data_IF_156763657811
#
_entry.id   IF_156763657811
#
_cell.length_a   1.000
_cell.length_b   1.000
_cell.length_c   1.000
_cell.angle_alpha   90.00
_cell.angle_beta   90.00
_cell.angle_gamma   90.00
#
_symmetry.space_group_name_H-M   'P 1'
#
loop_
_entity.id
_entity.type
_entity.pdbx_description
1 polymer ?
#
# COMPACT_ATOMS: atom_id res chain seq x y z
N UNK A 1 31.35 12.46 3.08
CA UNK A 1 30.36 12.20 3.55
C UNK A 1 29.82 10.90 2.69
N UNK A 2 29.62 9.93 3.66
CA UNK A 2 29.19 8.41 2.82
C UNK A 2 27.58 8.87 2.89
N UNK A 3 26.75 8.78 1.78
CA UNK A 3 25.79 9.01 1.35
C UNK A 3 24.75 7.61 2.55
N UNK A 4 23.84 8.28 3.39
CA UNK A 4 23.10 7.25 3.20
C UNK A 4 22.64 6.26 3.36
N UNK A 5 22.73 4.95 3.05
CA UNK A 5 22.23 3.98 2.51
C UNK A 5 20.86 3.29 2.76
N UNK A 6 20.43 4.01 3.97
CA UNK A 6 19.25 3.90 4.56
C UNK A 6 18.27 5.19 4.60
N UNK A 7 17.25 4.84 4.59
CA UNK A 7 16.00 5.97 4.34
C UNK A 7 15.20 6.08 4.59
N UNK A 8 13.93 6.87 4.54
CA UNK A 8 12.53 6.63 5.14
C UNK A 8 12.04 7.42 3.47
N UNK A 9 10.99 6.91 2.89
CA UNK A 9 10.21 7.66 1.81
C UNK A 9 8.87 8.37 2.22
N UNK A 10 8.24 9.22 2.31
CA UNK A 10 6.98 9.53 2.31
C UNK A 10 6.60 9.96 1.03
N UNK A 11 5.18 9.66 0.75
CA UNK A 11 4.42 10.65 0.04
C UNK A 11 3.85 11.70 0.22
N UNK A 12 3.71 13.13 0.24
CA UNK A 12 3.01 14.26 0.71
C UNK A 12 2.03 14.36 -0.01
N UNK A 13 0.75 13.91 -0.32
CA UNK A 13 0.00 14.29 -1.37
C UNK A 13 -0.53 15.55 -1.27
N UNK A 14 -1.21 15.81 0.34
CA UNK A 14 -1.59 17.41 -0.06
C UNK A 14 -0.27 18.09 -0.11
N UNK A 15 0.95 17.84 0.00
CA UNK A 15 2.04 19.00 -0.34
C UNK A 15 2.51 18.82 -1.88
N UNK A 16 1.70 18.02 -2.68
CA UNK A 16 1.96 17.06 -4.28
C UNK A 16 3.53 16.73 -4.25
N UNK A 17 4.19 16.19 -3.54
CA UNK A 17 5.67 15.75 -3.10
C UNK A 17 6.21 14.65 -2.23
N UNK A 18 7.21 14.35 -2.58
CA UNK A 18 7.87 12.80 -1.69
C UNK A 18 9.27 13.60 -1.58
N UNK A 19 8.85 13.20 -0.28
CA UNK A 19 9.83 13.26 1.26
C UNK A 19 10.95 12.21 1.45
N UNK A 20 12.37 12.65 1.42
CA UNK A 20 13.06 12.22 1.66
C UNK A 20 13.54 12.07 3.20
N UNK A 21 13.20 11.01 4.37
CA UNK A 21 13.20 10.90 5.60
C UNK A 21 14.55 10.22 6.47
N UNK A 22 15.30 11.23 7.08
CA UNK A 22 15.95 10.45 8.08
C UNK A 22 14.88 9.09 9.16
N UNK A 23 15.64 7.92 8.72
CA UNK A 23 14.71 6.64 9.16
C UNK A 23 14.83 6.96 11.03
N UNK A 24 15.60 7.58 11.74
CA UNK A 24 15.78 7.58 12.76
C UNK A 24 15.41 9.01 13.63
N UNK A 25 15.54 10.02 12.99
CA UNK A 25 14.99 11.18 13.79
C UNK A 25 14.16 11.92 12.83
N UNK A 26 13.44 11.30 12.10
CA UNK A 26 12.30 11.65 10.89
C UNK A 26 12.45 13.16 10.30
N UNK A 27 13.50 13.24 10.29
CA UNK A 27 14.03 14.97 9.53
C UNK A 27 13.59 14.79 8.34
N UNK A 28 13.16 15.78 7.72
CA UNK A 28 12.76 15.98 6.05
C UNK A 28 14.84 16.41 5.50
N UNK A 29 15.09 15.40 4.67
CA UNK A 29 16.22 15.58 4.25
C UNK A 29 16.14 15.83 2.80
N UNK A 30 15.52 15.41 1.94
CA UNK A 30 15.47 15.78 0.77
C UNK A 30 13.99 16.01 0.50
N UNK A 31 13.51 16.71 -0.27
CA UNK A 31 11.94 16.86 -0.94
C UNK A 31 12.48 17.22 -2.60
N UNK A 32 11.51 16.51 -2.89
CA UNK A 32 10.92 16.14 -4.75
C UNK A 32 9.84 17.16 -5.09
N UNK A 33 9.43 18.33 -5.58
CA UNK A 33 8.41 18.28 -5.84
C UNK A 33 7.94 19.08 -7.12
N UNK A 34 8.36 18.31 -8.29
CA UNK A 34 7.80 18.20 -10.27
C UNK A 34 7.09 16.98 -10.07
N UNK A 35 5.55 17.18 -9.99
CA UNK A 35 5.12 15.84 -9.61
C UNK A 35 3.52 16.49 -10.43
N UNK A 36 2.97 15.64 -11.60
CA UNK A 36 1.76 15.89 -11.86
C UNK A 36 0.88 16.06 -10.49
N UNK A 37 -0.18 16.83 -10.18
CA UNK A 37 -1.21 16.31 -9.18
C UNK A 37 -1.52 14.72 -9.89
N UNK A 38 -1.99 14.01 -8.20
CA UNK A 38 -1.55 13.97 -7.17
C UNK A 38 -0.40 12.94 -6.86
N UNK A 39 0.75 12.68 -6.63
CA UNK A 39 1.44 11.78 -6.26
C UNK A 39 0.48 10.95 -5.27
N UNK A 40 0.57 9.83 -5.66
CA UNK A 40 -0.14 8.80 -4.58
C UNK A 40 0.23 7.43 -4.79
N UNK A 41 0.18 6.92 -3.30
CA UNK A 41 0.91 5.65 -3.17
C UNK A 41 2.53 5.22 -3.43
N UNK A 42 3.22 4.47 -2.88
CA UNK A 42 4.34 3.73 -3.05
C UNK A 42 4.99 2.47 -3.06
N UNK A 43 5.57 2.51 -4.15
CA UNK A 43 6.36 1.20 -4.30
C UNK A 43 7.79 0.91 -4.02
N UNK A 44 8.73 0.36 -3.36
CA UNK A 44 9.86 0.33 -3.00
C UNK A 44 10.14 -0.69 -3.88
N UNK A 45 11.22 -0.53 -4.73
CA UNK A 45 11.67 -1.28 -5.59
C UNK A 45 13.38 -1.24 -5.12
N UNK A 46 14.08 -1.68 -4.35
CA UNK A 46 15.20 -1.58 -3.70
C UNK A 46 16.24 -2.68 -4.65
N UNK A 47 15.95 -3.64 -5.12
CA UNK A 47 16.81 -4.37 -5.54
C UNK A 47 17.74 -3.60 -7.39
N UNK A 48 16.64 -2.20 -7.53
CA UNK A 48 16.80 -1.74 -8.91
C UNK A 48 17.17 -0.15 -7.97
N UNK A 49 17.13 0.37 -6.92
CA UNK A 49 17.84 1.36 -6.22
C UNK A 49 16.59 2.63 -6.90
N UNK A 50 15.52 2.03 -6.91
CA UNK A 50 14.57 3.08 -7.05
C UNK A 50 12.75 3.08 -6.08
N UNK A 51 12.12 3.90 -6.34
CA UNK A 51 10.96 4.02 -6.18
C UNK A 51 10.24 4.46 -6.97
N UNK A 52 8.44 3.66 -6.96
CA UNK A 52 7.72 3.77 -7.86
C UNK A 52 6.76 4.93 -7.38
N UNK A 53 6.19 6.15 -7.45
CA UNK A 53 4.94 6.98 -7.23
C UNK A 53 4.28 7.14 -8.80
N UNK A 54 2.77 6.48 -7.96
CA UNK A 54 1.73 6.05 -9.07
C UNK A 54 1.24 8.14 -9.35
N UNK A 55 0.37 8.06 -10.41
CA UNK A 55 -0.06 9.65 -10.02
C UNK A 55 -1.63 9.67 -10.69
N UNK A 56 -2.48 9.34 -9.63
CA UNK A 56 -3.69 8.86 -9.41
C UNK A 56 -4.14 9.78 -10.14
N UNK A 57 -4.71 11.06 -10.06
CA UNK A 57 -5.25 12.08 -10.82
C UNK A 57 -5.30 13.03 -9.66
N UNK A 58 -6.64 14.12 -10.20
CA UNK A 58 -6.86 15.12 -8.84
C UNK A 58 -8.05 14.62 -8.37
N UNK A 59 -8.95 13.67 -8.44
CA UNK A 59 -9.90 13.11 -7.54
C UNK A 59 -9.33 12.35 -6.46
N UNK A 60 -10.76 11.42 -6.28
CA UNK A 60 -10.56 10.56 -5.21
C UNK A 60 -11.10 9.50 -5.35
N UNK A 61 -10.97 8.05 -5.17
CA UNK A 61 -11.40 6.50 -5.39
C UNK A 61 -13.37 6.63 -5.54
N UNK A 62 -13.32 6.54 -6.72
CA UNK A 62 -15.14 6.32 -7.32
C UNK A 62 -15.49 8.05 -7.76
N UNK A 63 -14.56 9.10 -7.17
CA UNK A 63 -14.95 11.02 -7.98
C UNK A 63 -13.53 11.04 -8.76
N UNK A 64 -12.85 10.36 -9.86
CA UNK A 64 -11.82 10.96 -10.08
C UNK A 64 -11.97 11.34 -12.01
N UNK A 65 -12.37 12.77 -12.11
CA UNK A 65 -13.05 13.29 -12.79
C UNK A 65 -11.53 13.45 -14.07
N UNK A 66 -10.57 13.98 -14.00
CA UNK A 66 -9.17 13.63 -14.66
C UNK A 66 -7.99 12.53 -14.24
N UNK A 67 -8.50 11.48 -14.18
CA UNK A 67 -7.35 10.19 -13.96
C UNK A 67 -6.13 10.41 -14.60
N UNK A 68 -4.87 10.24 -13.98
CA UNK A 68 -3.68 10.23 -14.18
C UNK A 68 -3.48 8.71 -15.04
N UNK A 69 -2.20 9.21 -15.52
CA UNK A 69 -1.57 7.77 -16.63
C UNK A 69 0.07 7.71 -16.57
N UNK A 70 0.08 8.01 -15.23
CA UNK A 70 1.96 8.26 -14.90
C UNK A 70 2.34 7.61 -13.75
N UNK A 71 3.47 6.86 -13.74
CA UNK A 71 4.38 6.72 -12.43
C UNK A 71 5.22 7.10 -12.27
N UNK A 72 6.01 8.10 -11.33
CA UNK A 72 7.04 9.00 -11.43
C UNK A 72 8.03 7.73 -10.99
N UNK A 73 9.20 7.71 -11.65
CA UNK A 73 10.55 6.59 -11.13
C UNK A 73 11.24 8.14 -10.33
N UNK A 74 11.35 7.51 -8.80
CA UNK A 74 12.94 8.18 -8.29
C UNK A 74 13.96 7.50 -8.06
N UNK A 75 14.33 7.86 -8.28
CA UNK A 75 15.97 7.03 -8.07
C UNK A 75 16.63 7.64 -6.50
N UNK A 76 16.48 6.41 -5.66
CA UNK A 76 16.98 6.42 -4.41
C UNK A 76 17.92 6.70 -4.01
N UNK A 77 19.02 6.61 -4.53
CA UNK A 77 20.66 6.77 -4.37
C UNK A 77 20.65 8.72 -4.58
N UNK A 78 20.29 8.87 -5.86
CA UNK A 78 20.18 10.24 -6.74
C UNK A 78 19.42 11.26 -5.91
N UNK A 79 18.35 10.81 -5.26
CA UNK A 79 17.10 10.85 -4.08
C UNK A 79 16.65 12.22 -5.51
N UNK A 80 16.01 11.69 -6.67
CA UNK A 80 15.79 12.79 -7.43
C UNK A 80 15.02 11.95 -8.50
N UNK A 81 13.82 12.65 -9.25
CA UNK A 81 12.52 11.76 -10.05
C UNK A 81 13.53 12.10 -10.75
N UNK A 82 14.05 10.51 -12.08
CA UNK A 82 14.85 9.88 -12.97
C UNK A 82 13.94 9.98 -14.15
N UNK A 83 12.91 9.92 -14.19
CA UNK A 83 11.44 9.62 -15.31
C UNK A 83 10.54 9.74 -14.80
N UNK A 84 9.67 9.52 -15.88
CA UNK A 84 7.94 8.84 -15.85
C UNK A 84 7.94 7.78 -16.73
N UNK A 85 7.18 6.78 -16.09
CA UNK A 85 6.41 5.90 -17.19
C UNK A 85 5.08 6.38 -17.49
N UNK A 86 4.61 6.46 -18.88
CA UNK A 86 3.66 6.37 -19.41
C UNK A 86 2.85 5.33 -19.42
N UNK A 87 1.40 4.77 -18.46
CA UNK A 87 0.57 3.89 -18.83
C UNK A 87 -0.38 4.07 -19.66
N UNK A 88 -0.28 5.29 -20.51
CA UNK A 88 -1.30 5.35 -22.02
C UNK A 88 -1.92 3.94 -22.78
N UNK A 89 -2.70 3.78 -22.93
CA UNK A 89 -4.29 4.41 -22.51
C UNK A 89 -4.80 3.97 -21.04
N UNK A 90 -4.01 3.66 -20.24
CA UNK A 90 -4.41 2.86 -19.25
C UNK A 90 -4.33 4.67 -17.97
N UNK A 91 -5.81 4.30 -16.90
CA UNK A 91 -5.94 5.89 -16.40
C UNK A 91 -5.77 4.87 -14.94
N UNK A 92 -5.86 5.98 -14.03
CA UNK A 92 -5.76 5.99 -12.44
C UNK A 92 -5.17 5.09 -11.76
N UNK A 93 -3.62 4.85 -12.16
CA UNK A 93 -2.97 4.20 -11.46
C UNK A 93 -3.04 4.32 -9.42
N UNK A 94 -3.15 2.85 -9.15
CA UNK A 94 -3.05 3.06 -8.19
C UNK A 94 -2.24 2.42 -7.30
N UNK A 95 -2.37 1.45 -6.36
CA UNK A 95 -1.32 0.62 -5.50
C UNK A 95 -0.93 -0.29 -6.13
N UNK A 96 0.40 -0.76 -5.85
CA UNK A 96 1.12 -2.05 -6.79
C UNK A 96 1.70 -2.80 -5.96
N UNK A 97 2.82 -3.88 -6.13
CA UNK A 97 3.37 -4.43 -5.88
C UNK A 97 4.26 -5.35 -6.63
N UNK A 98 5.90 -5.68 -5.50
CA UNK A 98 7.06 -6.45 -6.47
C UNK A 98 6.51 -7.74 -7.11
N UNK A 99 6.08 -8.70 -7.85
CA UNK A 99 6.58 -10.10 -8.05
C UNK A 99 7.37 -10.90 -7.54
N UNK A 100 7.80 -11.99 -7.57
CA UNK A 100 8.90 -12.88 -7.36
C UNK A 100 9.43 -12.94 -8.65
N UNK A 101 8.60 -12.63 -9.83
CA UNK A 101 9.40 -12.96 -11.50
C UNK A 101 10.01 -11.53 -11.46
N UNK A 102 10.51 -10.04 -10.97
CA UNK A 102 11.05 -9.21 -10.84
C UNK A 102 9.72 -8.53 -10.91
N UNK A 103 8.85 -8.79 -11.45
CA UNK A 103 7.97 -7.70 -12.17
C UNK A 103 6.81 -6.82 -11.20
N UNK A 104 6.38 -5.36 -11.89
CA UNK A 104 6.16 -4.65 -10.71
C UNK A 104 4.40 -4.73 -11.32
N UNK A 105 3.17 -5.62 -10.45
CA UNK A 105 2.17 -5.59 -10.68
C UNK A 105 0.79 -4.28 -10.30
N UNK A 106 0.62 -3.32 -10.98
CA UNK A 106 0.34 -2.18 -10.82
C UNK A 106 -1.34 -1.99 -11.04
N UNK A 107 -2.54 -1.90 -9.75
CA UNK A 107 -3.65 -1.28 -10.30
C UNK A 107 -3.57 -0.29 -11.22
N UNK A 108 -4.66 -0.23 -12.06
CA UNK A 108 -5.40 0.97 -13.05
C UNK A 108 -6.62 0.97 -12.69
N UNK A 109 -7.05 1.42 -11.90
CA UNK A 109 -8.33 1.36 -11.20
C UNK A 109 -9.40 1.66 -12.59
N UNK A 110 -9.54 3.32 -12.83
CA UNK A 110 -10.63 3.31 -14.40
C UNK A 110 -10.56 2.39 -15.67
N UNK A 111 -9.38 1.23 -15.91
CA UNK A 111 -9.19 0.79 -16.77
C UNK A 111 -9.29 -0.67 -16.73
N UNK A 112 -9.82 -1.12 -15.33
CA UNK A 112 -9.99 -2.64 -15.24
C UNK A 112 -9.09 -3.26 -15.64
N UNK A 113 -7.88 -3.14 -15.05
CA UNK A 113 -6.76 -3.42 -15.76
C UNK A 113 -5.52 -3.65 -14.55
N UNK A 114 -4.66 -4.81 -14.81
CA UNK A 114 -3.52 -4.57 -14.15
C UNK A 114 -2.44 -4.56 -14.78
N UNK A 115 -1.60 -3.00 -14.79
CA UNK A 115 -0.42 -3.05 -15.64
C UNK A 115 0.60 -4.40 -15.13
N UNK A 116 1.54 -4.58 -15.95
CA UNK A 116 2.51 -5.55 -15.59
C UNK A 116 3.95 -4.54 -15.88
N UNK A 117 4.90 -4.36 -14.81
CA UNK A 117 6.00 -3.26 -15.85
C UNK A 117 7.03 -4.28 -15.33
N UNK A 118 8.50 -3.94 -16.41
CA UNK A 118 9.49 -4.90 -16.20
C UNK A 118 10.30 -2.99 -15.31
N UNK A 119 10.60 -2.75 -14.08
CA UNK A 119 10.96 -2.43 -13.15
C UNK A 119 12.94 -1.91 -14.18
N UNK A 120 13.48 -3.01 -14.65
CA UNK A 120 14.92 -2.79 -14.90
C UNK A 120 14.89 -1.83 -16.79
N UNK A 121 13.29 -1.91 -17.09
CA UNK A 121 13.53 -1.06 -18.46
C UNK A 121 12.99 0.25 -18.41
N UNK A 122 11.81 0.09 -17.23
CA UNK A 122 10.69 1.03 -16.64
C UNK A 122 9.77 1.23 -17.66
N UNK A 123 9.77 0.04 -18.40
CA UNK A 123 8.37 -0.15 -19.38
C UNK A 123 6.80 -0.81 -18.67
N UNK A 124 5.86 -1.12 -19.37
CA UNK A 124 4.78 -1.73 -19.08
C UNK A 124 4.98 -2.82 -20.61
N UNK A 125 5.22 -3.83 -19.99
CA UNK A 125 5.37 -5.25 -20.53
C UNK A 125 3.98 -5.92 -21.22
N UNK A 126 3.04 -5.98 -20.59
CA UNK A 126 1.40 -6.75 -20.39
C UNK A 126 0.64 -5.76 -19.58
N UNK A 127 -0.67 -6.06 -20.18
CA UNK A 127 -1.54 -5.70 -19.50
C UNK A 127 -2.99 -6.77 -18.94
N UNK A 128 -2.86 -7.28 -18.04
CA UNK A 128 -3.86 -8.28 -17.23
C UNK A 128 -5.15 -7.40 -16.72
N UNK A 129 -6.32 -7.94 -17.80
CA UNK A 129 -7.88 -7.65 -17.79
C UNK A 129 -8.40 -7.72 -16.62
N UNK A 130 -9.15 -7.12 -16.03
CA UNK A 130 -9.77 -7.97 -14.68
C UNK A 130 -11.36 -7.30 -14.97
N UNK A 131 -12.63 -8.42 -14.29
CA UNK A 131 -13.54 -7.92 -14.62
C UNK A 131 -14.24 -6.49 -13.74
N UNK A 132 -13.32 -6.20 -12.57
CA UNK A 132 -14.01 -4.91 -12.21
C UNK A 132 -13.14 -3.51 -12.63
N UNK A 133 -13.87 -2.28 -12.49
CA UNK A 133 -13.53 -1.32 -12.96
C UNK A 133 -13.13 -0.33 -11.59
N UNK A 134 -13.43 -0.52 -10.43
CA UNK A 134 -12.80 -0.51 -8.92
C UNK A 134 -12.16 -1.13 -8.20
N UNK A 135 -10.57 -1.76 -9.00
CA UNK A 135 -10.01 -2.89 -8.59
C UNK A 135 -8.86 -1.32 -8.09
N UNK A 136 -8.61 -1.52 -6.93
CA UNK A 136 -8.45 -0.04 -5.97
C UNK A 136 -7.12 -0.55 -5.74
N UNK A 137 -6.81 -1.67 -5.22
CA UNK A 137 -5.35 -2.42 -4.58
C UNK A 137 -5.50 -3.57 -4.88
N UNK A 138 -4.16 -3.58 -4.76
CA UNK A 138 -3.83 -5.61 -4.94
C UNK A 138 -2.78 -6.20 -3.98
N UNK A 139 -2.76 -7.09 -3.74
CA UNK A 139 -1.76 -8.33 -3.15
C UNK A 139 -1.61 -9.39 -3.82
N UNK A 140 -0.10 -10.06 -3.51
CA UNK A 140 0.19 -11.26 -4.60
C UNK A 140 0.47 -11.84 -3.11
N UNK A 141 0.01 -13.39 -3.74
CA UNK A 141 0.65 -14.61 -3.01
C UNK A 141 1.62 -14.75 -2.54
N UNK A 142 2.41 -14.79 -1.32
CA UNK A 142 3.81 -15.41 -1.12
C UNK A 142 4.51 -16.55 -1.85
N UNK A 143 3.56 -17.05 -2.76
CA UNK A 143 4.53 -17.74 -3.86
C UNK A 143 4.83 -17.12 -5.12
N UNK A 144 3.69 -15.91 -5.15
CA UNK A 144 3.85 -14.91 -6.59
C UNK A 144 3.17 -15.88 -7.42
N UNK A 145 2.32 -16.85 -7.23
CA UNK A 145 1.69 -17.36 -8.56
C UNK A 145 0.28 -17.21 -8.40
N UNK A 146 -0.24 -16.33 -7.42
CA UNK A 146 -1.55 -15.78 -7.40
C UNK A 146 -1.68 -13.73 -7.07
N UNK A 147 -2.22 -13.43 -7.94
CA UNK A 147 -3.08 -11.94 -7.53
C UNK A 147 -3.83 -11.69 -7.42
N UNK A 148 -4.84 -10.75 -6.33
CA UNK A 148 -5.92 -10.47 -5.62
C UNK A 148 -6.05 -9.24 -5.80
N UNK A 149 -7.06 -8.83 -6.19
CA UNK A 149 -7.13 -7.18 -6.65
C UNK A 149 -8.31 -7.12 -5.62
N UNK A 150 -8.29 -5.93 -4.52
CA UNK A 150 -9.66 -5.55 -4.01
C UNK A 150 -10.26 -4.45 -4.95
N UNK A 151 -11.81 -4.47 -5.23
CA UNK A 151 -12.60 -4.55 -6.21
C UNK A 151 -13.66 -3.55 -5.11
N UNK A 152 -13.17 -2.20 -4.71
CA UNK A 152 -13.67 -1.46 -3.68
C UNK A 152 -15.72 -1.76 -3.25
N UNK A 153 -16.43 -0.91 -4.11
CA UNK A 153 -18.11 -0.84 -4.25
C UNK A 153 -17.79 -1.93 -4.92
N UNK A 154 -17.83 -2.96 -5.88
CA UNK A 154 -18.15 -4.14 -6.29
C UNK A 154 -18.56 -5.15 -5.41
N UNK A 155 -17.51 -5.06 -3.85
CA UNK A 155 -18.09 -5.98 -2.86
C UNK A 155 -16.99 -7.22 -3.29
N UNK A 156 -16.52 -7.61 -3.55
CA UNK A 156 -15.21 -8.57 -4.56
C UNK A 156 -13.82 -8.80 -4.63
N UNK A 157 -13.60 -9.83 -4.39
CA UNK A 157 -11.81 -9.84 -4.98
C UNK A 157 -11.84 -10.32 -6.25
N UNK A 158 -10.93 -10.09 -7.26
CA UNK A 158 -10.87 -10.84 -8.41
C UNK A 158 -9.42 -11.63 -8.22
N UNK A 159 -9.03 -12.89 -8.38
CA UNK A 159 -8.27 -13.86 -8.47
C UNK A 159 -7.80 -13.88 -9.55
N UNK A 160 -6.64 -13.51 -10.01
CA UNK A 160 -5.86 -13.83 -10.88
C UNK A 160 -4.44 -15.10 -10.95
N UNK A 161 -4.86 -16.05 -11.75
CA UNK A 161 -2.99 -17.08 -12.19
C UNK A 161 -2.50 -16.28 -12.92
N UNK A 162 -0.91 -16.83 -12.17
CA UNK A 162 0.01 -15.76 -12.93
C UNK A 162 1.02 -16.95 -13.87
N UNK A 163 0.49 -18.12 -13.50
CA UNK A 163 1.47 -19.34 -13.90
C UNK A 163 1.61 -19.22 -15.04
N UNK A 164 0.20 -18.58 -15.71
CA UNK A 164 0.51 -18.42 -17.59
C UNK A 164 0.97 -17.01 -17.49
N UNK A 165 1.37 -17.08 -18.90
CA UNK A 165 2.46 -15.82 -19.60
C UNK A 165 1.92 -14.75 -19.25
N UNK A 166 -0.14 -14.51 -19.93
CA UNK A 166 -0.66 -13.53 -19.57
C UNK A 166 -1.24 -13.28 -18.48
N UNK A 167 -1.62 -13.95 -17.35
CA UNK A 167 -2.51 -13.96 -16.03
C UNK A 167 -3.65 -14.11 -16.71
N UNK A 168 -4.21 -15.13 -15.63
CA UNK A 168 -6.00 -15.50 -15.83
C UNK A 168 -6.75 -15.43 -14.63
N UNK A 169 -7.78 -14.86 -15.21
CA UNK A 169 -8.78 -14.47 -13.82
C UNK A 169 -9.33 -16.24 -13.93
N UNK A 170 -9.35 -16.70 -12.56
CA UNK A 170 -9.66 -17.85 -12.52
C UNK A 170 -10.88 -17.60 -11.41
N UNK A 171 -10.97 -16.59 -10.54
CA UNK A 171 -12.22 -16.42 -9.76
C UNK A 171 -12.34 -15.46 -9.09
N UNK A 172 -13.72 -14.64 -8.59
CA UNK A 172 -14.32 -13.51 -8.52
C UNK A 172 -14.96 -14.14 -6.83
N UNK A 173 -14.09 -13.85 -6.02
CA UNK A 173 -14.73 -13.91 -4.34
C UNK A 173 -15.57 -12.91 -4.01
N UNK A 174 -17.06 -13.04 -3.79
CA UNK A 174 -18.20 -12.23 -3.54
C UNK A 174 -18.05 -11.83 -2.26
N UNK A 175 -18.06 -10.80 -1.65
CA UNK A 175 -18.39 -10.46 -0.59
C UNK A 175 -19.53 -9.57 -0.09
N UNK A 176 -20.22 -10.10 1.72
CA UNK A 176 -21.42 -9.30 1.90
C UNK A 176 -21.55 -7.93 1.86
N UNK A 177 -20.26 -7.16 1.77
CA UNK A 177 -20.05 -5.31 1.68
C UNK A 177 -19.15 -5.40 0.83
N UNK A 178 -18.94 -4.01 0.83
CA UNK A 178 -17.78 -3.49 0.29
C UNK A 178 -16.88 -3.42 1.26
N UNK A 179 -15.05 -3.52 0.00
CA UNK A 179 -14.29 -3.69 0.90
C UNK A 179 -13.00 -2.22 0.32
N UNK A 180 -12.00 -2.17 1.57
CA UNK A 180 -11.09 -0.95 1.12
C UNK A 180 -9.51 -1.50 1.29
N UNK A 181 -9.69 -2.48 1.95
CA UNK A 181 -7.77 -2.67 1.75
C UNK A 181 -8.06 -4.30 1.76
N UNK A 182 -6.56 -4.97 1.18
CA UNK A 182 -6.37 -6.50 1.03
C UNK A 182 -5.13 -6.41 1.07
N UNK A 183 -4.60 -7.27 2.46
CA UNK A 183 -3.00 -8.34 2.24
C UNK A 183 -3.40 -9.42 2.42
N UNK A 184 -2.38 -10.22 2.30
CA UNK A 184 -1.93 -11.50 1.96
C UNK A 184 -1.18 -11.51 3.19
N UNK A 185 -1.36 -12.70 3.87
CA UNK A 185 -0.43 -13.21 4.95
C UNK A 185 0.92 -13.81 4.69
N UNK A 186 1.90 -13.32 5.05
CA UNK A 186 3.34 -13.97 4.40
C UNK A 186 3.71 -15.49 5.17
N UNK A 187 2.69 -16.12 6.13
CA UNK A 187 3.37 -17.00 6.76
C UNK A 187 2.08 -18.37 6.99
N UNK A 188 0.91 -17.44 6.61
CA UNK A 188 -0.47 -18.45 7.08
C UNK A 188 -1.49 -18.39 5.21
N UNK A 189 -2.01 -19.32 5.45
CA UNK A 189 -2.66 -19.71 3.98
C UNK A 189 -4.55 -18.78 4.09
N UNK A 190 -4.07 -17.45 4.11
CA UNK A 190 -5.38 -16.47 4.66
C UNK A 190 -4.80 -15.26 3.65
N UNK A 191 -6.04 -14.46 3.25
CA UNK A 191 -5.66 -13.02 3.52
C UNK A 191 -6.62 -12.54 4.12
N UNK A 192 -6.48 -11.20 4.05
CA UNK A 192 -7.30 -10.19 4.94
C UNK A 192 -7.48 -9.23 4.16
N UNK A 193 -9.27 -8.67 4.29
CA UNK A 193 -9.36 -7.57 3.49
C UNK A 193 -10.76 -7.11 4.88
N UNK A 194 -10.17 -5.46 4.60
CA UNK A 194 -11.14 -4.44 5.42
C UNK A 194 -12.47 -4.26 4.50
N UNK A 195 -13.93 -4.44 5.44
CA UNK A 195 -15.03 -3.83 5.24
C UNK A 195 -15.09 -2.37 5.07
N UNK A 196 -15.67 -2.30 4.41
CA UNK A 196 -15.59 -0.41 3.98
C UNK A 196 -16.61 0.55 4.56
N UNK A 197 -17.78 -0.74 5.28
CA UNK A 197 -18.94 -0.51 5.94
C UNK A 197 -18.86 -0.52 7.30
N UNK A 198 -18.02 -1.09 7.77
CA UNK A 198 -18.53 -1.47 9.12
C UNK A 198 -16.81 -1.89 9.85
N UNK A 199 -16.76 -1.30 11.13
CA UNK A 199 -15.16 -1.55 11.71
C UNK A 199 -14.87 -3.57 11.83
N UNK A 200 -14.60 -4.11 10.77
CA UNK A 200 -14.33 -5.30 11.35
C UNK A 200 -13.56 -5.72 9.75
N UNK A 201 -12.77 -7.25 9.95
CA UNK A 201 -12.20 -7.67 8.15
C UNK A 201 -12.37 -9.30 8.26
N UNK A 202 -12.28 -9.43 6.70
CA UNK A 202 -12.60 -10.14 6.26
C UNK A 202 -11.32 -10.99 6.43
N UNK A 203 -11.62 -12.38 6.77
CA UNK A 203 -10.29 -13.30 6.56
C UNK A 203 -10.89 -14.69 5.83
N UNK A 204 -10.39 -14.56 4.97
CA UNK A 204 -10.46 -15.74 3.74
C UNK A 204 -9.01 -16.30 3.46
N UNK A 205 -9.87 -17.47 2.98
CA UNK A 205 -8.65 -18.78 2.72
C UNK A 205 -8.39 -18.24 1.08
N UNK A 206 -6.67 -18.81 1.09
CA UNK A 206 -6.41 -17.90 -0.58
C UNK A 206 -6.37 -19.76 -1.62
N UNK A 207 -6.98 -20.53 -0.85
CA UNK A 207 -7.09 -21.69 -1.63
C UNK A 207 -8.46 -22.32 -2.22
N UNK A 208 -9.22 -22.10 -1.00
CA UNK A 208 -10.76 -21.97 -1.30
C UNK A 208 -11.25 -21.42 -1.80
N UNK A 209 -10.71 -19.73 -1.92
CA UNK A 209 -11.02 -18.57 -2.26
C UNK A 209 -12.30 -18.05 -1.10
N UNK A 210 -12.49 -18.65 -0.23
CA UNK A 210 -14.06 -18.52 1.24
C UNK A 210 -13.21 -17.63 2.30
N UNK A 211 -14.50 -17.49 2.71
CA UNK A 211 -14.51 -15.90 3.82
C UNK A 211 -14.27 -17.09 4.66
N UNK A 212 -13.66 -17.53 5.77
CA UNK A 212 -13.18 -18.09 7.20
C UNK A 212 -13.88 -17.64 8.40
N UNK A 213 -13.54 -16.16 8.42
CA UNK A 213 -14.18 -15.43 9.59
C UNK A 213 -14.26 -14.07 9.51
N UNK A 214 -15.18 -13.19 10.06
CA UNK A 214 -15.20 -12.12 9.90
C UNK A 214 -14.29 -11.21 11.62
N UNK A 215 -13.56 -10.98 11.39
CA UNK A 215 -12.82 -10.27 12.69
C UNK A 215 -12.60 -8.93 13.12
N UNK A 216 -13.77 -8.85 14.19
CA UNK A 216 -14.36 -7.36 14.85
C UNK A 216 -13.21 -6.62 15.54
N UNK A 217 -12.98 -5.32 14.95
CA UNK A 217 -12.32 -3.83 15.46
C UNK A 217 -13.43 -3.62 16.32
N UNK A 218 -13.17 -3.94 17.86
CA UNK A 218 -13.64 -3.26 19.12
C UNK A 218 -13.60 -1.77 19.40
N UNK A 219 -12.76 -1.52 18.81
CA UNK A 219 -11.67 -0.38 19.62
C UNK A 219 -12.32 1.02 18.60
N UNK A 220 -12.78 0.28 16.92
CA UNK A 220 -13.16 1.41 16.04
C UNK A 220 -14.37 1.11 16.25
N UNK A 221 -15.14 2.48 15.69
CA UNK A 221 -16.16 3.41 15.27
C UNK A 221 -16.93 3.21 14.17
N UNK A 222 -15.35 3.31 12.98
CA UNK A 222 -15.33 3.48 11.69
C UNK A 222 -15.28 2.06 10.81
N UNK A 223 -15.14 2.13 9.71
CA UNK A 223 -14.55 0.86 9.02
C UNK A 223 -13.00 1.30 8.79
N UNK A 224 -12.01 0.24 8.52
CA UNK A 224 -10.44 0.38 8.67
C UNK A 224 -10.09 0.43 6.92
N UNK A 225 -9.85 1.40 6.21
CA UNK A 225 -9.38 1.50 5.16
C UNK A 225 -7.70 0.55 4.67
N UNK A 226 -7.07 0.26 5.27
CA UNK A 226 -6.21 -0.48 5.34
C UNK A 226 -5.69 -1.46 6.07
N UNK A 227 -4.43 -2.32 5.70
CA UNK A 227 -4.18 -3.35 6.19
C UNK A 227 -2.95 -3.99 5.41
N UNK A 228 -2.41 -3.93 6.61
CA UNK A 228 -0.84 -4.29 6.56
C UNK A 228 0.09 -5.50 7.06
N UNK A 229 0.35 -6.43 6.59
CA UNK A 229 1.72 -7.42 7.19
C UNK A 229 2.77 -6.93 7.43
N UNK A 230 3.60 -7.09 9.01
CA UNK A 230 4.97 -7.03 9.05
C UNK A 230 5.55 -7.56 7.53
N UNK A 231 7.03 -7.66 7.59
CA UNK A 231 7.69 -8.50 6.50
C UNK A 231 8.24 -10.31 6.72
N UNK A 232 8.13 -9.96 7.97
CA UNK A 232 8.21 -11.69 9.30
C UNK A 232 7.03 -12.23 8.82
N UNK A 233 5.74 -11.16 9.08
CA UNK A 233 4.13 -12.15 9.15
C UNK A 233 3.81 -12.29 10.23
N UNK A 234 4.45 -11.91 11.43
CA UNK A 234 4.23 -11.62 12.79
C UNK A 234 3.53 -10.36 13.33
N UNK A 235 3.01 -9.50 12.62
CA UNK A 235 1.96 -8.29 12.97
C UNK A 235 1.18 -8.20 11.88
N UNK A 236 0.22 -7.87 12.00
CA UNK A 236 -0.94 -7.14 10.96
C UNK A 236 -1.48 -5.38 11.98
N UNK A 237 -1.08 -5.10 10.86
CA UNK A 237 -2.24 -3.76 11.22
C UNK A 237 -3.28 -2.98 10.68
N UNK A 238 -4.36 -3.18 11.01
CA UNK A 238 -5.68 -2.52 10.92
C UNK A 238 -5.64 -0.90 10.93
N UNK A 239 -5.61 0.02 9.90
CA UNK A 239 -5.52 1.53 9.62
C UNK A 239 -6.96 1.66 9.28
N UNK A 240 -7.70 2.89 9.99
CA UNK A 240 -8.78 3.58 9.52
C UNK A 240 -8.68 5.02 9.09
N UNK A 241 -9.05 5.63 8.12
CA UNK A 241 -9.00 7.05 7.94
C UNK A 241 -9.75 8.22 8.95
N UNK A 242 -10.89 7.14 8.98
CA UNK A 242 -11.98 7.95 9.81
C UNK A 242 -12.17 8.08 11.22
N UNK A 243 -11.05 8.05 11.60
CA UNK A 243 -10.50 7.79 13.22
C UNK A 243 -8.77 7.68 13.61
N UNK A 244 -8.58 8.26 14.79
CA UNK A 244 -6.96 8.30 14.93
C UNK A 244 -6.62 6.96 15.83
N UNK A 245 -7.11 5.97 15.23
CA UNK A 245 -6.54 4.53 16.24
C UNK A 245 -6.20 3.53 14.87
N UNK A 246 -5.66 3.12 15.19
CA UNK A 246 -4.65 1.93 14.77
C UNK A 246 -5.37 0.36 15.56
N UNK A 247 -5.36 -0.65 15.33
CA UNK A 247 -5.61 -1.79 16.00
C UNK A 247 -4.46 -3.13 14.84
N UNK A 248 -3.63 -3.40 16.38
CA UNK A 248 -2.55 -4.27 16.25
C UNK A 248 -3.49 -6.07 16.20
N UNK A 249 -2.77 -6.77 15.32
CA UNK A 249 -2.85 -8.73 15.46
C UNK A 249 -1.61 -8.86 15.59
N UNK A 250 -1.60 -9.88 16.44
CA UNK A 250 -0.53 -11.12 16.20
C UNK A 250 -0.52 -11.90 14.87
N UNK A 251 0.56 -13.37 14.29
CA UNK A 251 0.34 -13.87 13.27
C UNK A 251 -0.99 -14.73 13.15
N UNK A 252 -1.84 -15.05 14.45
CA UNK A 252 -3.32 -15.53 14.92
C UNK A 252 -3.93 -14.93 14.64
N UNK A 253 -4.11 -13.99 14.91
CA UNK A 253 -5.15 -12.51 14.36
C UNK A 253 -5.61 -12.72 15.71
N UNK A 254 -4.81 -12.60 17.05
CA UNK A 254 -5.34 -12.28 17.99
C UNK A 254 -5.28 -10.57 18.00
N UNK A 255 -6.08 -10.01 18.32
CA UNK A 255 -5.92 -8.63 18.82
C UNK A 255 -4.33 -8.37 19.94
N UNK A 256 -3.69 -7.59 19.85
CA UNK A 256 -3.01 -7.24 20.88
C UNK A 256 -3.31 -5.48 21.33
N UNK A 257 -4.10 -4.93 20.65
CA UNK A 257 -4.59 -3.47 21.01
C UNK A 257 -4.31 -2.67 20.15
N UNK A 258 -5.59 -1.52 20.37
CA UNK A 258 -5.74 -0.21 20.12
C UNK A 258 -4.42 0.69 20.35
N UNK A 259 -4.39 1.65 19.27
CA UNK A 259 -2.90 2.20 19.69
C UNK A 259 -3.70 3.61 19.10
N UNK A 260 -3.78 5.29 20.11
CA UNK A 260 -4.40 6.74 19.52
C UNK A 260 -2.99 6.69 18.70
N UNK A 261 -3.32 7.10 17.46
CA UNK A 261 -2.41 8.17 16.28
C UNK A 261 -2.73 9.40 16.19
N UNK A 262 -2.46 9.82 15.18
CA UNK A 262 -2.77 11.32 15.38
C UNK A 262 -3.78 11.39 13.91
N UNK A 263 -4.11 12.30 13.56
CA UNK A 263 -6.04 12.62 12.39
C UNK A 263 -5.11 11.97 11.57
N UNK A 264 -6.96 11.56 11.12
CA UNK A 264 -6.55 10.63 9.37
C UNK A 264 -5.71 10.11 9.23
N UNK A 265 -5.44 8.66 10.03
CA UNK A 265 -3.90 7.95 9.56
C UNK A 265 -4.45 6.98 8.27
N UNK A 266 -3.73 6.97 6.98
CA UNK A 266 -3.82 6.43 6.02
C UNK A 266 -2.96 5.34 5.89
N UNK A 267 -2.03 5.10 6.03
CA UNK A 267 -1.26 3.84 5.94
C UNK A 267 -0.23 4.16 6.57
N UNK A 268 0.78 2.27 7.20
CA UNK A 268 1.73 2.41 7.91
C UNK A 268 2.68 1.96 7.21
N UNK A 269 3.99 1.79 7.51
CA UNK A 269 4.83 0.86 7.11
C UNK A 269 5.92 0.14 8.85
N UNK A 270 6.10 -0.80 8.87
CA UNK A 270 6.78 -1.67 9.51
C UNK A 270 8.29 -1.25 9.64
N UNK A 271 9.56 -1.11 10.32
CA UNK A 271 10.29 -1.17 10.31
C UNK A 271 11.04 -2.45 9.45
N UNK A 272 12.59 -1.91 9.11
CA UNK A 272 13.03 -3.67 8.38
C UNK A 272 13.21 -4.73 9.27
N UNK A 273 13.42 -4.08 10.89
CA UNK A 273 14.14 -4.79 11.84
C UNK A 273 12.50 -5.39 13.16
N UNK A 274 11.75 -5.01 11.95
CA UNK A 274 10.02 -5.59 12.94
C UNK A 274 9.94 -5.18 14.36
N UNK A 275 11.06 -3.54 14.72
CA UNK A 275 10.53 -2.97 16.14
C UNK A 275 9.49 -2.09 15.86
N UNK A 276 9.70 -1.52 15.21
CA UNK A 276 8.73 0.07 14.91
C UNK A 276 7.89 -0.39 14.03
N UNK A 277 6.75 0.22 13.91
CA UNK A 277 5.70 0.99 13.27
C UNK A 277 5.36 2.03 13.15
N UNK A 278 5.22 2.72 11.84
CA UNK A 278 5.13 4.02 11.25
C UNK A 278 3.89 4.21 10.73
N UNK A 279 2.87 4.92 11.15
CA UNK A 279 1.64 5.55 10.23
C UNK A 279 1.81 7.01 9.94
N UNK A 280 1.66 7.04 9.09
CA UNK A 280 1.25 8.57 7.96
C UNK A 280 -0.17 8.97 8.51
N UNK A 281 -0.53 10.18 9.57
CA UNK A 281 -1.68 10.59 10.03
C UNK A 281 -1.62 12.12 8.50
N UNK A 282 -2.53 11.80 7.76
CA UNK A 282 -3.02 12.75 6.89
C UNK A 282 -3.37 14.18 7.04
N UNK A 283 -4.33 14.23 8.07
CA UNK A 283 -4.74 15.04 9.07
C UNK A 283 -3.98 16.03 9.30
N UNK A 284 -2.95 15.44 10.15
CA UNK A 284 -2.13 16.28 10.90
C UNK A 284 -0.73 16.84 10.39
N UNK A 285 -0.19 15.91 9.27
CA UNK A 285 0.95 16.29 8.33
C UNK A 285 1.86 15.34 9.38
N UNK A 286 1.81 14.47 10.34
CA UNK A 286 2.61 13.94 11.19
C UNK A 286 2.98 12.45 11.06
N UNK A 287 3.96 11.66 11.48
CA UNK A 287 3.78 10.67 11.96
C UNK A 287 3.71 9.85 13.45
N UNK A 288 3.01 8.92 13.36
CA UNK A 288 3.26 8.25 14.94
C UNK A 288 4.06 7.06 14.53
N UNK A 289 5.19 7.24 15.23
CA UNK A 289 6.15 6.18 15.61
C UNK A 289 5.94 5.08 16.57
N UNK A 290 5.20 3.87 16.24
CA UNK A 290 4.98 3.17 17.36
C UNK A 290 6.23 1.60 17.73
N UNK A 291 6.79 2.12 19.09
CA UNK A 291 7.46 0.63 19.71
C UNK A 291 6.68 -0.72 19.73
N UNK A 292 6.70 -1.78 18.93
CA UNK A 292 5.55 -2.90 18.76
C UNK A 292 6.26 -3.94 20.08
N UNK A 293 7.19 -3.53 20.97
CA UNK A 293 7.54 -3.75 21.94
C UNK A 293 6.56 -3.80 23.30
N UNK A 294 6.39 -2.30 23.30
CA UNK A 294 5.83 -1.65 24.43
C UNK A 294 3.88 -1.78 23.73
N UNK A 295 3.74 -1.80 22.46
CA UNK A 295 2.44 -1.40 21.69
C UNK A 295 1.88 0.39 21.93
N UNK A 296 2.73 1.34 21.83
CA UNK A 296 2.45 2.76 22.03
C UNK A 296 3.21 3.54 21.04
N UNK A 297 2.95 4.56 20.99
CA UNK A 297 3.54 6.21 20.12
C UNK A 297 4.38 6.27 21.64
N UNK A 298 5.50 6.49 20.30
CA UNK A 298 7.13 7.18 21.14
C UNK A 298 7.79 8.26 20.52
N UNK A 299 6.86 8.84 19.34
CA UNK A 299 7.29 9.78 18.83
C UNK A 299 6.08 10.50 17.92
N UNK A 300 5.85 11.66 17.85
CA UNK A 300 4.80 12.07 16.80
C UNK A 300 5.71 13.55 15.87
N UNK A 301 6.08 13.03 14.87
CA UNK A 301 7.17 14.18 14.25
C UNK A 301 6.37 14.50 12.77
N UNK A 302 6.07 16.00 12.45
CA UNK A 302 6.23 16.38 11.74
C UNK A 302 6.44 16.51 10.93
N UNK A 303 5.96 15.91 9.68
CA UNK A 303 6.92 15.24 8.23
C UNK A 303 6.35 16.43 6.98
N UNK A 304 5.07 16.64 7.11
CA UNK A 304 4.55 17.00 5.64
C UNK A 304 3.35 18.08 6.12
N UNK A 305 2.48 18.02 4.93
CA UNK A 305 1.03 18.83 4.98
C UNK A 305 0.22 17.67 4.83
N UNK A 306 0.10 16.70 4.59
CA UNK A 306 -0.71 15.46 4.33
C UNK A 306 0.00 14.00 3.99
N UNK A 307 1.28 13.65 4.34
CA UNK A 307 1.45 12.50 4.19
C UNK A 307 0.48 11.15 4.34
N UNK A 308 0.46 10.27 2.99
CA UNK A 308 -0.41 9.39 2.78
C UNK A 308 0.32 7.89 3.04
N UNK A 309 1.41 8.02 2.82
CA UNK A 309 1.93 6.76 2.28
C UNK A 309 3.63 6.50 2.61
N UNK A 310 4.01 5.99 3.14
CA UNK A 310 5.55 6.14 3.04
C UNK A 310 6.17 4.59 3.24
N UNK A 311 7.45 4.16 3.26
CA UNK A 311 8.21 3.29 3.06
C UNK A 311 10.13 3.53 3.59
N UNK A 312 10.39 2.40 4.27
CA UNK A 312 11.98 2.27 4.67
C UNK A 312 12.36 1.55 3.22
N UNK A 313 13.63 1.90 3.09
CA UNK A 313 14.37 1.76 2.35
C UNK A 313 15.81 1.17 2.58
N UNK A 314 17.21 0.63 2.34
CA UNK A 314 18.09 -0.19 2.37
C UNK A 314 18.85 -0.40 1.25
N UNK A 315 19.46 0.26 0.87
CA UNK A 315 20.21 0.35 -0.67
C UNK A 315 21.66 -0.40 -0.70
N UNK A 316 21.96 -1.34 0.15
CA UNK A 316 23.03 -1.89 1.07
C UNK A 316 22.62 -3.67 0.51
N UNK A 317 21.60 -4.08 0.55
CA UNK A 317 21.19 -5.28 0.41
C UNK A 317 20.66 -5.59 -1.14
#
# INVERSE_FOLDING_TARGET
MSESTRGLLAVDKQGNRVLFLNPETFAVERELNAFPPRPHELLMLTPWRKAYVPIYGDGVHGDNPHPGHKVAVIDLAKREISGFIDLSPLRAPHSGQLGRDGKVYLCCESSAAVAVIDPATDRVEKTISIPSHNAHRLTLSPSGRKLFTENEEDASITVVDLCEAEGRVIDTILLPGPIAGIAASPKHPYLVASAADAPYLYVIDRQSHRVRQRLALPGHQQPCQVVRFSANGERLVAIGDGEPIVTLFDDLLNPLGDIAVGNKPMDGCFSPDNRQLLIANEGDGTLSAIDLAQNRVIATPRVGTGCEVLSFFDLLR
#
